data_IF_663771497968
#
_entry.id   IF_663771497968
#
_cell.length_a   1.000
_cell.length_b   1.000
_cell.length_c   1.000
_cell.angle_alpha   90.00
_cell.angle_beta   90.00
_cell.angle_gamma   90.00
#
_symmetry.space_group_name_H-M   'P 1'
#
loop_
_entity.id
_entity.type
_entity.pdbx_description
1 polymer ?
#
# COMPACT_ATOMS: atom_id res chain seq x y z
N UNK A 1 46.32 1.22 2.24
CA UNK A 1 45.63 -0.21 1.51
C UNK A 1 44.33 0.24 1.98
N UNK A 2 43.52 -0.02 0.60
CA UNK A 2 41.87 0.26 0.42
C UNK A 2 41.24 -0.72 1.49
N UNK A 3 40.67 -0.29 2.25
CA UNK A 3 39.58 -1.03 3.01
C UNK A 3 38.71 -1.51 2.21
N UNK A 4 38.59 -2.57 1.28
CA UNK A 4 37.56 -3.36 0.61
C UNK A 4 36.46 -3.83 2.10
N UNK A 5 35.62 -3.20 2.00
CA UNK A 5 33.88 -3.20 2.90
C UNK A 5 33.49 -4.14 1.82
N UNK A 6 33.83 -5.60 2.00
CA UNK A 6 33.00 -6.71 1.42
C UNK A 6 31.45 -6.12 1.94
N UNK A 7 30.41 -6.18 0.97
CA UNK A 7 29.11 -6.10 1.12
C UNK A 7 28.75 -7.45 1.33
N UNK A 8 27.93 -7.78 2.35
CA UNK A 8 27.70 -8.78 3.01
C UNK A 8 26.15 -8.95 2.24
N UNK A 9 26.16 -10.04 1.37
CA UNK A 9 24.79 -10.69 0.99
C UNK A 9 23.75 -10.88 2.08
N UNK A 10 22.34 -10.30 2.00
CA UNK A 10 21.29 -10.52 3.14
C UNK A 10 21.96 -9.87 4.54
N UNK A 11 21.47 -8.59 4.49
CA UNK A 11 22.08 -8.03 5.99
C UNK A 11 19.86 -7.96 6.36
N UNK A 12 20.18 -7.87 7.50
CA UNK A 12 19.10 -8.32 8.57
C UNK A 12 19.37 -7.74 9.51
N UNK A 13 18.11 -6.49 9.71
CA UNK A 13 18.07 -5.12 10.98
C UNK A 13 16.78 -5.54 11.21
N UNK A 14 16.71 -5.92 12.63
CA UNK A 14 15.75 -5.87 14.02
C UNK A 14 16.16 -5.01 14.60
N UNK A 15 14.43 -4.47 14.55
CA UNK A 15 13.67 -3.53 15.24
C UNK A 15 13.12 -4.08 16.93
N UNK A 16 14.07 -3.60 17.94
CA UNK A 16 13.94 -4.04 18.86
C UNK A 16 13.81 -2.82 19.93
N UNK A 17 12.73 -2.46 20.57
CA UNK A 17 12.68 -1.82 21.74
C UNK A 17 13.91 -0.68 21.92
N UNK A 18 14.06 0.35 20.81
CA UNK A 18 14.92 1.09 20.38
C UNK A 18 16.59 0.48 20.21
N UNK A 19 17.22 -0.37 20.09
CA UNK A 19 17.85 -1.47 19.94
C UNK A 19 18.22 -1.81 18.59
N UNK A 20 19.06 -1.57 17.91
CA UNK A 20 19.08 -2.50 16.78
C UNK A 20 20.27 -3.68 16.50
N UNK A 21 19.62 -4.92 16.45
CA UNK A 21 20.19 -5.82 16.72
C UNK A 21 20.88 -6.55 15.16
N UNK A 22 22.11 -6.57 14.99
CA UNK A 22 22.71 -6.93 13.71
C UNK A 22 22.48 -8.53 13.48
N UNK A 23 22.12 -9.19 12.39
CA UNK A 23 22.34 -10.59 11.98
C UNK A 23 22.98 -10.99 10.70
N UNK A 24 23.98 -11.55 10.30
CA UNK A 24 24.56 -11.87 9.26
C UNK A 24 23.67 -13.35 8.88
N UNK A 25 23.30 -13.27 7.79
CA UNK A 25 22.39 -14.66 6.80
C UNK A 25 23.79 -15.44 6.78
N UNK A 26 23.53 -16.48 7.29
CA UNK A 26 25.04 -17.40 6.85
C UNK A 26 25.18 -17.91 5.18
N UNK A 27 26.37 -17.77 5.07
CA UNK A 27 26.07 -18.31 3.33
C UNK A 27 26.84 -19.65 3.56
N UNK A 28 26.49 -20.90 2.87
CA UNK A 28 26.43 -22.37 2.68
C UNK A 28 27.87 -22.69 4.27
N UNK A 29 27.20 -23.82 4.87
CA UNK A 29 28.19 -24.64 5.62
C UNK A 29 27.57 -26.17 5.64
N UNK A 30 28.15 -27.20 5.15
CA UNK A 30 28.38 -28.50 5.06
C UNK A 30 28.09 -29.01 6.90
N UNK A 31 26.86 -29.81 7.40
CA UNK A 31 27.59 -30.82 8.20
C UNK A 31 27.60 -29.93 9.80
N UNK A 32 26.35 -30.26 10.74
CA UNK A 32 26.15 -31.47 11.37
C UNK A 32 24.98 -30.86 12.45
N UNK A 33 24.49 -32.24 12.58
CA UNK A 33 23.08 -31.66 13.45
C UNK A 33 23.40 -31.49 15.04
N UNK A 34 23.08 -30.41 15.51
CA UNK A 34 22.70 -30.37 17.06
C UNK A 34 21.69 -28.89 17.40
N UNK A 35 20.92 -29.24 18.14
CA UNK A 35 19.50 -27.86 18.05
C UNK A 35 20.27 -27.08 18.41
N UNK A 36 19.25 -25.79 17.40
CA UNK A 36 19.20 -24.48 17.71
C UNK A 36 18.33 -23.67 17.03
N UNK A 37 16.66 -23.71 17.59
CA UNK A 37 15.77 -23.29 16.99
C UNK A 37 16.09 -21.66 16.56
N UNK A 38 16.33 -21.16 15.18
CA UNK A 38 16.87 -19.79 14.96
C UNK A 38 15.77 -19.68 13.46
N UNK A 39 14.72 -18.58 13.89
CA UNK A 39 13.84 -17.99 12.82
C UNK A 39 14.34 -17.57 11.40
N UNK A 40 15.20 -18.30 10.46
CA UNK A 40 15.26 -18.55 9.10
C UNK A 40 14.40 -17.93 8.69
N UNK A 41 14.37 -17.12 7.44
CA UNK A 41 13.37 -17.51 6.47
C UNK A 41 14.05 -18.70 6.23
N UNK A 42 12.78 -19.34 6.18
CA UNK A 42 13.18 -20.79 5.23
C UNK A 42 13.06 -20.78 3.91
N UNK A 43 14.20 -20.46 3.21
CA UNK A 43 14.29 -20.41 1.56
C UNK A 43 14.59 -22.04 1.31
N UNK A 44 14.75 -23.23 1.96
CA UNK A 44 14.19 -24.56 1.35
C UNK A 44 12.62 -24.89 1.13
N UNK A 45 12.16 -24.01 1.66
CA UNK A 45 10.69 -24.16 1.30
C UNK A 45 10.41 -23.38 0.24
N UNK A 46 11.14 -22.32 -0.42
CA UNK A 46 10.90 -22.02 -1.65
C UNK A 46 11.48 -23.06 -2.92
N UNK A 47 12.27 -24.17 -2.91
CA UNK A 47 13.00 -24.79 -3.81
C UNK A 47 12.32 -25.71 -4.02
N UNK A 48 10.44 -25.97 -3.41
CA UNK A 48 9.86 -26.96 -3.99
C UNK A 48 8.59 -26.41 -4.76
N UNK A 49 8.60 -25.13 -4.70
CA UNK A 49 7.24 -24.12 -4.89
C UNK A 49 7.24 -23.91 -6.62
N UNK A 50 8.55 -24.11 -6.43
CA UNK A 50 9.48 -23.30 -7.87
C UNK A 50 9.75 -24.54 -8.98
N UNK A 51 7.90 -25.27 -9.21
CA UNK A 51 7.91 -26.27 -10.53
C UNK A 51 6.74 -25.46 -11.27
N UNK A 52 7.27 -24.27 -11.92
CA UNK A 52 6.12 -23.59 -12.87
C UNK A 52 4.75 -23.56 -12.55
N UNK A 53 4.27 -22.68 -11.71
CA UNK A 53 3.81 -21.26 -11.96
C UNK A 53 5.01 -20.62 -12.34
N UNK A 54 4.82 -20.19 -13.78
CA UNK A 54 5.80 -19.31 -14.28
C UNK A 54 5.45 -18.27 -13.19
N UNK A 55 7.37 -17.36 -12.72
CA UNK A 55 7.31 -16.28 -12.41
C UNK A 55 6.26 -15.33 -12.76
N UNK A 56 6.37 -15.23 -14.08
CA UNK A 56 5.49 -14.24 -14.71
C UNK A 56 3.91 -14.61 -14.22
N UNK A 57 3.53 -15.95 -14.26
CA UNK A 57 1.84 -16.50 -13.78
C UNK A 57 1.56 -15.93 -12.80
N UNK A 58 3.22 -15.81 -11.63
CA UNK A 58 2.93 -15.28 -10.09
C UNK A 58 2.84 -13.99 -10.30
N UNK A 59 2.96 -13.47 -10.98
CA UNK A 59 2.77 -11.41 -11.23
C UNK A 59 1.74 -11.57 -11.99
N UNK A 60 1.43 -12.21 -12.95
CA UNK A 60 0.14 -11.98 -12.96
C UNK A 60 -1.14 -12.52 -12.04
N UNK A 61 -0.83 -12.92 -11.51
CA UNK A 61 -1.65 -13.50 -10.68
C UNK A 61 -1.77 -12.18 -9.25
N UNK A 62 -0.81 -11.97 -9.03
CA UNK A 62 -0.88 -10.37 -8.27
C UNK A 62 -1.91 -9.11 -8.38
N UNK A 63 -1.34 -8.83 -10.30
CA UNK A 63 -1.75 -8.01 -10.44
C UNK A 63 -3.22 -7.71 -10.76
N UNK A 64 -3.74 -9.03 -11.49
CA UNK A 64 -5.29 -9.67 -11.09
C UNK A 64 -5.91 -9.65 -10.40
N UNK A 65 -4.74 -9.52 -8.95
CA UNK A 65 -5.51 -9.57 -7.39
C UNK A 65 -6.41 -8.29 -6.89
N UNK A 66 -5.34 -7.51 -7.50
CA UNK A 66 -5.17 -6.06 -6.60
C UNK A 66 -6.38 -5.24 -8.01
N UNK A 67 -7.20 -5.83 -9.41
CA UNK A 67 -7.97 -5.34 -10.05
C UNK A 67 -9.29 -6.25 -10.25
N UNK A 68 -9.54 -6.58 -8.92
CA UNK A 68 -10.81 -7.93 -8.91
C UNK A 68 -12.29 -6.95 -8.39
N UNK A 69 -12.57 -5.89 -8.44
CA UNK A 69 -13.68 -5.49 -8.67
C UNK A 69 -14.56 -5.96 -9.29
N UNK A 70 -15.75 -6.67 -8.78
CA UNK A 70 -16.82 -7.74 -9.38
C UNK A 70 -17.49 -6.47 -9.90
N UNK A 71 -17.93 -6.27 -11.21
CA UNK A 71 -18.61 -5.30 -12.11
C UNK A 71 -19.74 -6.06 -12.21
N UNK A 72 -20.54 -7.17 -12.21
CA UNK A 72 -21.96 -7.71 -12.03
C UNK A 72 -22.72 -7.20 -10.18
N UNK A 73 -21.76 -7.00 -9.63
CA UNK A 73 -22.16 -6.18 -8.25
C UNK A 73 -22.88 -5.20 -8.73
N UNK A 74 -24.03 -4.34 -7.99
CA UNK A 74 -24.89 -3.53 -7.75
C UNK A 74 -24.14 -2.16 -7.25
N UNK A 75 -23.10 -1.98 -7.36
CA UNK A 75 -22.05 -0.58 -7.14
C UNK A 75 -23.20 0.74 -7.50
N UNK A 76 -23.22 1.56 -6.65
CA UNK A 76 -24.15 3.03 -6.63
C UNK A 76 -22.67 4.24 -6.95
N UNK A 77 -22.93 4.82 -7.80
CA UNK A 77 -22.09 6.14 -7.59
C UNK A 77 -22.79 6.68 -6.13
N UNK A 78 -21.39 7.23 -5.43
CA UNK A 78 -21.58 8.67 -4.51
C UNK A 78 -21.37 9.46 -5.25
N UNK A 79 -22.40 10.41 -5.24
CA UNK A 79 -22.02 11.96 -6.14
C UNK A 79 -22.19 13.01 -5.10
N UNK A 80 -21.09 14.38 -5.39
CA UNK A 80 -21.20 15.29 -4.53
C UNK A 80 -20.86 16.50 -5.54
N UNK A 81 -21.87 17.52 -6.24
CA UNK A 81 -21.73 18.59 -6.47
C UNK A 81 -21.76 18.00 -7.87
N UNK A 82 -22.21 17.36 -8.50
CA UNK A 82 -22.77 16.45 -9.91
C UNK A 82 -21.14 15.38 -9.97
N UNK A 83 -20.26 15.81 -9.19
CA UNK A 83 -19.08 14.91 -9.73
C UNK A 83 -19.37 13.37 -8.75
N UNK A 84 -18.87 12.70 -9.40
CA UNK A 84 -18.30 10.77 -8.76
C UNK A 84 -17.63 11.00 -8.26
N UNK A 85 -17.45 10.94 -7.26
CA UNK A 85 -16.18 10.60 -5.73
C UNK A 85 -16.31 9.42 -5.19
N UNK A 86 -17.06 8.16 -5.36
CA UNK A 86 -17.25 7.06 -4.65
C UNK A 86 -17.94 5.95 -5.49
N UNK A 87 -18.00 4.83 -4.84
CA UNK A 87 -18.98 3.79 -4.78
C UNK A 87 -19.52 3.10 -3.94
N UNK A 88 -20.72 3.14 -4.04
CA UNK A 88 -21.17 2.33 -2.44
C UNK A 88 -21.52 0.55 -2.34
N UNK A 89 -22.08 -0.25 -1.87
CA UNK A 89 -22.30 -1.36 -1.64
C UNK A 89 -24.08 -1.30 -1.58
N UNK A 90 -25.11 -2.29 -2.28
CA UNK A 90 -26.13 -2.11 -1.36
C UNK A 90 -26.36 -2.29 -0.08
N UNK A 91 -25.14 -3.28 1.02
CA UNK A 91 -25.01 -3.26 2.15
C UNK A 91 -25.21 -1.63 2.95
N UNK A 92 -24.14 -0.92 2.29
CA UNK A 92 -24.09 -0.10 3.00
C UNK A 92 -24.67 1.29 2.80
N UNK A 93 -25.57 1.63 1.33
CA UNK A 93 -26.77 1.95 1.00
C UNK A 93 -28.30 2.02 2.51
N UNK A 94 -28.28 0.67 2.74
CA UNK A 94 -29.41 0.02 3.69
C UNK A 94 -28.83 0.79 5.14
N UNK A 95 -27.47 1.04 5.29
CA UNK A 95 -27.64 1.93 6.36
C UNK A 95 -27.30 3.36 6.19
N UNK A 96 -27.12 4.03 4.91
CA UNK A 96 -27.15 5.37 4.98
C UNK A 96 -28.74 5.74 4.76
N UNK A 97 -29.67 4.73 3.86
CA UNK A 97 -31.14 4.59 4.06
C UNK A 97 -31.77 5.21 5.99
N UNK A 98 -31.55 4.58 6.58
CA UNK A 98 -31.66 4.83 7.85
C UNK A 98 -31.03 6.36 8.48
N UNK A 99 -30.36 7.69 7.93
CA UNK A 99 -29.73 8.66 7.89
C UNK A 99 -30.41 9.65 6.92
N UNK A 100 -31.53 9.74 6.91
CA UNK A 100 -32.07 10.97 6.54
C UNK A 100 -31.68 12.09 5.86
N UNK A 101 -31.11 12.57 7.05
CA UNK A 101 -30.68 14.06 7.96
C UNK A 101 -29.04 14.20 6.93
N UNK A 102 -28.55 13.15 6.33
CA UNK A 102 -27.34 12.92 6.24
C UNK A 102 -27.14 12.60 4.58
N UNK A 103 -27.64 11.48 4.03
CA UNK A 103 -27.55 11.46 3.04
C UNK A 103 -28.90 11.33 2.35
N UNK A 104 -29.11 11.32 0.72
CA UNK A 104 -29.78 11.18 0.04
C UNK A 104 -30.22 9.82 -1.39
N UNK A 105 -31.16 9.50 -1.28
CA UNK A 105 -30.62 7.93 -2.01
C UNK A 105 -31.56 8.40 -2.90
N UNK A 106 -31.25 8.54 -4.34
CA UNK A 106 -32.10 8.69 -5.96
C UNK A 106 -32.05 7.43 -6.03
N UNK A 107 -33.54 7.21 -6.17
CA UNK A 107 -34.07 6.17 -6.79
C UNK A 107 -34.68 6.68 -8.83
N UNK A 108 -34.57 5.31 -9.67
CA UNK A 108 -35.14 5.36 -10.57
C UNK A 108 -36.89 5.39 -10.05
N UNK A 109 -38.06 6.14 -10.81
CA UNK A 109 -39.12 5.96 -10.57
C UNK A 109 -40.03 4.84 -11.33
N UNK A 110 -39.56 4.57 -12.55
CA UNK A 110 -39.91 3.25 -12.85
C UNK A 110 -39.62 1.72 -12.43
N UNK A 111 -37.86 1.76 -12.23
CA UNK A 111 -37.88 0.51 -12.00
C UNK A 111 -37.70 0.19 -10.57
N UNK A 112 -37.52 1.46 -9.28
CA UNK A 112 -37.55 1.69 -7.93
C UNK A 112 -36.00 1.44 -7.75
N UNK A 113 -34.90 1.07 -9.13
CA UNK A 113 -33.37 0.94 -8.74
C UNK A 113 -33.02 2.24 -8.32
N UNK A 114 -31.88 2.14 -7.05
CA UNK A 114 -31.08 3.01 -6.67
C UNK A 114 -30.19 3.80 -7.94
N UNK A 115 -29.73 4.67 -8.79
CA UNK A 115 -28.92 5.75 -9.15
C UNK A 115 -28.02 6.42 -8.89
N UNK A 116 -28.39 6.66 -7.84
CA UNK A 116 -26.71 7.52 -7.21
C UNK A 116 -27.31 7.56 -5.78
N UNK A 117 -26.22 8.09 -4.63
CA UNK A 117 -26.38 8.48 -3.60
C UNK A 117 -25.33 9.37 -3.57
N UNK A 118 -26.14 10.70 -2.82
CA UNK A 118 -24.97 11.84 -2.25
C UNK A 118 -25.37 12.10 -0.94
N UNK A 119 -25.26 13.25 -0.49
CA UNK A 119 -25.41 13.98 0.82
C UNK A 119 -26.57 14.92 0.63
N UNK A 120 -26.86 15.28 2.11
CA UNK A 120 -28.15 15.99 2.07
C UNK A 120 -28.13 17.21 1.62
N UNK A 121 -28.74 17.98 1.00
CA UNK A 121 -28.41 19.59 0.30
C UNK A 121 -28.48 20.37 1.19
N UNK A 122 -28.55 19.91 2.71
CA UNK A 122 -28.48 21.16 3.52
C UNK A 122 -27.33 21.39 4.39
N UNK A 123 -26.43 20.32 4.15
CA UNK A 123 -24.83 19.88 4.18
C UNK A 123 -23.92 20.88 3.16
N UNK A 124 -23.55 22.39 3.04
CA UNK A 124 -23.12 23.50 2.51
C UNK A 124 -21.25 23.29 2.61
N UNK A 125 -20.88 22.91 3.39
CA UNK A 125 -19.62 23.12 3.63
C UNK A 125 -18.50 21.45 3.91
N UNK A 126 -17.51 21.45 3.47
CA UNK A 126 -16.81 20.66 4.07
C UNK A 126 -16.58 20.29 4.90
N UNK A 127 -16.52 21.21 6.20
CA UNK A 127 -16.80 20.88 8.03
C UNK A 127 -17.96 19.92 8.39
N UNK A 128 -19.47 20.29 7.79
CA UNK A 128 -20.63 20.18 8.17
C UNK A 128 -20.63 18.74 7.46
N UNK A 129 -20.22 18.71 6.35
CA UNK A 129 -19.98 16.85 5.71
C UNK A 129 -19.47 16.20 6.49
N UNK A 130 -18.19 16.63 6.65
CA UNK A 130 -17.17 15.96 7.55
C UNK A 130 -17.62 14.92 9.02
N UNK A 131 -18.47 16.33 10.01
CA UNK A 131 -18.80 15.98 11.09
C UNK A 131 -19.81 15.26 11.45
N UNK A 132 -21.17 15.26 10.10
CA UNK A 132 -22.10 14.60 9.97
C UNK A 132 -21.56 13.16 9.90
N UNK A 133 -20.70 12.68 8.40
CA UNK A 133 -20.09 11.60 8.33
C UNK A 133 -19.70 10.99 9.45
N UNK A 134 -18.64 11.83 10.29
CA UNK A 134 -18.39 11.24 11.35
C UNK A 134 -18.56 10.54 12.32
N UNK A 135 -20.04 11.39 12.91
CA UNK A 135 -20.93 10.83 13.44
C UNK A 135 -21.47 9.69 13.35
N UNK A 136 -21.99 9.94 11.66
CA UNK A 136 -22.63 8.27 11.56
C UNK A 136 -21.47 6.90 11.15
N UNK A 137 -20.27 7.40 11.42
CA UNK A 137 -19.51 6.50 10.89
C UNK A 137 -19.14 5.64 12.82
N UNK A 138 -19.22 6.38 13.94
CA UNK A 138 -18.53 6.18 15.36
C UNK A 138 -19.84 5.29 15.48
N UNK A 139 -20.96 5.95 15.17
CA UNK A 139 -22.20 4.87 15.08
C UNK A 139 -22.27 3.26 14.48
N UNK A 140 -21.65 3.38 13.55
CA UNK A 140 -21.91 2.13 13.01
C UNK A 140 -20.51 1.58 13.62
N UNK A 141 -19.16 2.14 14.01
CA UNK A 141 -18.16 1.49 14.63
C UNK A 141 -18.62 0.84 16.46
N UNK A 142 -19.74 1.75 16.41
CA UNK A 142 -20.32 1.30 17.98
C UNK A 142 -20.89 0.20 17.96
N UNK A 143 -21.73 0.38 16.79
CA UNK A 143 -22.58 -1.05 16.85
C UNK A 143 -21.11 -2.04 15.97
N UNK A 144 -20.78 -1.76 15.71
CA UNK A 144 -19.92 -2.72 14.75
C UNK A 144 -20.16 -3.58 14.06
N UNK A 145 -20.84 -2.57 12.83
CA UNK A 145 -21.95 -2.71 11.54
C UNK A 145 -20.81 -3.40 10.65
N UNK A 146 -19.45 -2.75 10.42
CA UNK A 146 -18.75 -3.34 9.52
C UNK A 146 -17.13 -3.63 10.10
N UNK A 147 -16.98 -4.48 9.24
CA UNK A 147 -15.02 -4.98 10.15
C UNK A 147 -14.26 -3.67 10.29
N UNK A 148 -13.93 -3.05 9.08
CA UNK A 148 -13.38 -2.09 8.66
C UNK A 148 -13.27 -1.02 9.75
N UNK A 149 -13.97 -0.69 10.10
CA UNK A 149 -14.34 0.43 11.44
C UNK A 149 -13.74 -0.12 13.11
N UNK A 150 -13.93 -1.29 12.68
CA UNK A 150 -12.23 -1.44 13.73
C UNK A 150 -11.12 -1.30 13.49
N UNK A 151 -10.46 -1.09 12.70
CA UNK A 151 -9.22 -0.10 12.51
C UNK A 151 -9.56 1.32 12.39
N UNK A 152 -10.09 1.81 13.27
CA UNK A 152 -10.65 3.36 13.14
C UNK A 152 -8.88 3.74 13.94
N UNK A 153 -8.04 5.16 13.60
CA UNK A 153 -6.65 5.54 13.93
C UNK A 153 -7.17 6.83 14.00
N UNK A 154 -8.08 7.55 14.17
CA UNK A 154 -8.19 8.94 14.51
C UNK A 154 -6.94 9.94 13.33
N UNK A 155 -7.15 9.25 12.14
CA UNK A 155 -6.57 9.60 11.32
C UNK A 155 -7.50 9.70 9.81
N UNK A 156 -7.86 11.38 9.14
CA UNK A 156 -8.71 11.45 8.53
C UNK A 156 -8.26 11.52 6.92
N UNK A 157 -8.77 11.01 6.01
CA UNK A 157 -8.29 11.34 4.32
C UNK A 157 -9.13 12.20 3.87
N UNK A 158 -8.68 13.32 2.82
CA UNK A 158 -9.33 14.09 2.07
C UNK A 158 -10.23 13.87 1.25
N UNK A 159 -11.45 13.63 0.42
CA UNK A 159 -12.49 13.03 -0.31
C UNK A 159 -12.43 14.59 -1.92
N UNK A 160 -11.69 13.99 -2.79
CA UNK A 160 -12.05 14.92 -3.91
C UNK A 160 -12.34 14.36 -4.93
N UNK A 161 -12.97 15.01 -6.24
CA UNK A 161 -12.89 14.35 -7.48
C UNK A 161 -11.96 14.29 -7.93
N UNK A 162 -10.58 14.96 -8.08
CA UNK A 162 -9.37 14.08 -8.78
C UNK A 162 -8.28 15.06 -7.60
N UNK A 163 -7.17 14.37 -7.45
CA UNK A 163 -5.95 14.74 -6.89
C UNK A 163 -5.96 16.78 -6.62
N UNK A 164 -5.97 16.69 -7.55
CA UNK A 164 -5.79 18.65 -7.56
C UNK A 164 -6.84 19.56 -7.43
N UNK A 165 -7.88 18.42 -7.23
CA UNK A 165 -9.49 19.54 -6.81
C UNK A 165 -9.72 19.71 -6.16
N UNK A 166 -10.36 20.97 -5.20
CA UNK A 166 -10.93 20.92 -4.04
C UNK A 166 -11.57 19.92 -2.85
N UNK A 167 -10.70 19.67 -1.80
CA UNK A 167 -11.45 19.49 -0.78
C UNK A 167 -13.15 19.41 -0.41
N UNK A 168 -13.92 18.12 -0.48
CA UNK A 168 -15.37 18.40 -0.47
C UNK A 168 -15.50 17.95 0.89
N UNK A 169 -15.14 16.65 1.22
CA UNK A 169 -15.29 16.49 2.96
C UNK A 169 -13.34 15.78 3.56
N UNK A 170 -14.07 15.48 4.85
CA UNK A 170 -12.89 14.55 5.46
C UNK A 170 -13.68 13.50 5.81
N UNK A 171 -12.92 12.55 5.60
CA UNK A 171 -13.65 10.77 6.34
C UNK A 171 -12.52 9.77 7.04
N UNK A 172 -12.77 9.34 8.23
CA UNK A 172 -11.83 8.52 8.66
C UNK A 172 -10.90 7.40 7.53
N UNK A 173 -9.90 7.12 7.91
CA UNK A 173 -8.87 5.97 6.62
C UNK A 173 -9.94 4.82 6.81
N UNK A 174 -10.07 4.36 7.37
CA UNK A 174 -10.52 3.35 7.88
C UNK A 174 -12.04 3.16 7.06
N UNK A 175 -12.96 3.91 7.19
CA UNK A 175 -14.17 3.78 6.59
C UNK A 175 -13.96 4.64 5.13
N UNK A 176 -13.07 4.85 4.28
CA UNK A 176 -12.97 4.97 2.86
C UNK A 176 -13.59 4.36 2.10
N UNK A 177 -13.11 2.75 2.39
CA UNK A 177 -13.68 2.01 1.66
C UNK A 177 -14.88 1.50 1.78
N UNK A 178 -15.85 2.13 2.47
CA UNK A 178 -17.28 1.67 2.68
C UNK A 178 -18.06 2.43 1.25
N UNK A 179 -17.63 3.57 1.04
CA UNK A 179 -17.93 4.67 0.42
C UNK A 179 -17.19 4.27 -0.82
N UNK A 180 -15.93 3.48 -0.95
CA UNK A 180 -14.87 3.47 -2.70
C UNK A 180 -14.33 4.76 -2.71
N UNK A 181 -14.09 5.71 -1.64
CA UNK A 181 -13.57 6.89 -1.79
C UNK A 181 -11.99 6.65 -2.39
N UNK A 182 -11.49 7.26 -3.76
CA UNK A 182 -10.33 7.27 -4.27
C UNK A 182 -9.13 7.95 -2.86
N UNK A 183 -8.57 7.24 -2.25
CA UNK A 183 -7.50 7.47 -1.64
C UNK A 183 -5.82 7.24 -2.37
N UNK A 184 -4.92 8.14 -1.44
CA UNK A 184 -3.22 7.92 -2.27
C UNK A 184 -3.03 7.81 -0.78
N UNK A 185 -2.12 7.69 -1.10
CA UNK A 185 -0.56 7.19 -0.52
C UNK A 185 0.86 7.30 -1.27
N UNK A 186 2.13 7.75 -0.25
CA UNK A 186 3.33 7.43 -0.85
C UNK A 186 4.01 6.40 -1.07
N UNK A 187 4.99 5.42 -1.34
CA UNK A 187 5.70 4.62 -1.38
C UNK A 187 6.93 5.22 -1.88
N UNK A 188 8.27 4.28 -1.07
CA UNK A 188 9.86 5.10 -1.67
C UNK A 188 10.60 3.73 -1.55
N UNK A 189 11.16 3.51 -2.68
CA UNK A 189 11.64 2.78 -2.93
C UNK A 189 13.17 2.65 -2.46
N UNK A 190 13.83 2.55 -1.07
CA UNK A 190 14.89 2.81 -1.09
C UNK A 190 15.89 1.66 -1.41
N UNK A 191 16.66 2.53 -2.25
CA UNK A 191 17.79 1.50 -2.81
C UNK A 191 19.50 1.76 -3.02
N UNK A 192 20.62 0.58 -3.24
CA UNK A 192 21.83 1.06 -3.03
C UNK A 192 22.63 0.47 -3.90
N UNK A 193 23.80 1.05 -4.51
CA UNK A 193 24.11 0.39 -5.84
C UNK A 193 25.46 0.52 -5.12
N UNK A 194 25.60 -0.89 -5.60
CA UNK A 194 27.47 -0.93 -5.22
C UNK A 194 28.79 -0.58 -6.22
N UNK A 195 29.53 -0.95 -6.09
CA UNK A 195 31.09 -0.73 -6.68
C UNK A 195 30.85 -0.83 -8.99
N UNK A 196 30.05 -1.97 -8.62
CA UNK A 196 30.07 -2.81 -9.66
C UNK A 196 28.68 -2.09 -10.37
N UNK A 197 27.69 -1.81 -9.65
CA UNK A 197 26.58 -0.84 -10.59
C UNK A 197 25.46 -1.77 -9.44
N UNK A 198 25.46 -2.85 -9.06
CA UNK A 198 24.45 -4.12 -8.78
C UNK A 198 23.62 -3.28 -7.61
N UNK A 199 22.37 -2.98 -8.23
CA UNK A 199 21.24 -2.52 -7.20
C UNK A 199 20.76 -3.59 -6.08
N UNK A 200 20.95 -3.25 -4.87
CA UNK A 200 20.05 -3.68 -3.68
C UNK A 200 19.08 -2.62 -2.91
N UNK A 201 17.70 -3.23 -2.77
CA UNK A 201 16.73 -2.87 -2.08
C UNK A 201 16.93 -2.64 -0.55
N UNK A 202 16.44 -2.02 0.00
CA UNK A 202 15.72 -1.89 1.81
C UNK A 202 14.50 -2.56 1.63
N UNK A 203 13.94 -3.40 1.74
CA UNK A 203 12.84 -4.34 2.38
C UNK A 203 12.54 -4.15 4.02
N UNK A 204 10.84 -3.36 4.01
CA UNK A 204 10.95 -3.55 5.35
C UNK A 204 10.16 -4.92 5.53
N UNK A 205 9.77 -5.14 6.86
CA UNK A 205 8.55 -6.17 7.51
C UNK A 205 7.88 -5.14 7.94
N UNK A 206 6.74 -5.34 7.98
CA UNK A 206 5.52 -4.75 8.62
C UNK A 206 5.41 -5.47 10.37
N UNK A 207 5.31 -4.65 10.93
CA UNK A 207 5.16 -5.54 12.50
C UNK A 207 3.86 -6.42 12.45
N UNK A 208 3.70 -7.55 13.52
CA UNK A 208 2.52 -7.84 13.54
C UNK A 208 1.57 -7.04 14.52
N UNK A 209 1.58 -6.59 14.49
CA UNK A 209 0.59 -5.48 14.99
C UNK A 209 -0.30 -4.56 14.21
N UNK A 210 0.28 -4.49 13.11
CA UNK A 210 -0.55 -3.54 11.97
C UNK A 210 -1.58 -4.44 11.54
N UNK A 211 -2.97 -3.52 11.63
CA UNK A 211 -3.70 -3.50 11.74
C UNK A 211 -4.57 -4.51 10.01
N UNK A 212 -3.27 -3.85 9.04
CA UNK A 212 -3.56 -4.84 7.69
C UNK A 212 -2.03 -5.29 7.33
N UNK A 213 -2.27 -6.23 6.41
CA UNK A 213 -1.17 -7.22 6.64
C UNK A 213 0.12 -7.26 7.23
N UNK A 214 -0.11 -7.92 8.76
CA UNK A 214 0.63 -8.00 9.63
C UNK A 214 1.89 -8.81 9.51
N UNK A 215 3.13 -8.30 9.34
CA UNK A 215 4.45 -9.44 8.66
C UNK A 215 4.64 -9.69 7.50
N UNK A 216 3.74 -9.00 6.79
CA UNK A 216 4.31 -8.99 5.52
C UNK A 216 5.68 -8.10 4.88
N UNK A 217 6.44 -8.68 4.45
CA UNK A 217 7.41 -7.63 3.86
C UNK A 217 6.58 -6.17 2.72
N UNK A 218 7.14 -5.21 2.79
CA UNK A 218 6.88 -4.00 2.35
C UNK A 218 8.15 -3.05 1.78
N UNK A 219 7.57 -1.97 0.99
CA UNK A 219 8.67 -1.25 0.28
C UNK A 219 9.74 -0.41 1.62
N UNK A 220 10.89 0.30 1.09
CA UNK A 220 11.16 0.53 2.33
C UNK A 220 10.75 1.23 3.38
N UNK A 221 9.70 2.22 2.99
CA UNK A 221 8.91 3.62 3.46
C UNK A 221 7.44 3.34 2.83
N UNK A 222 5.99 3.42 3.32
CA UNK A 222 4.90 2.91 2.90
C UNK A 222 3.85 3.93 3.75
N UNK A 223 3.26 5.04 2.88
CA UNK A 223 2.20 5.72 4.07
C UNK A 223 0.87 6.16 3.57
N UNK A 224 -0.05 6.97 3.98
CA UNK A 224 -1.58 7.29 3.74
C UNK A 224 -1.41 8.64 3.61
N UNK A 225 -1.68 9.59 3.08
CA UNK A 225 -1.84 11.08 2.66
C UNK A 225 -3.00 11.58 3.79
N UNK A 226 -2.67 11.77 4.92
CA UNK A 226 -3.09 12.63 5.94
C UNK A 226 -3.78 13.69 5.65
N UNK A 227 -5.28 14.37 6.09
CA UNK A 227 -5.96 15.21 5.67
C UNK A 227 -5.26 16.48 5.67
N UNK A 228 -5.06 17.48 5.08
CA UNK A 228 -4.34 18.30 5.34
C UNK A 228 -2.70 18.17 4.88
N UNK A 229 -2.22 16.98 4.82
CA UNK A 229 -0.77 17.13 4.12
C UNK A 229 -0.48 16.88 2.48
N UNK A 230 0.29 17.61 2.51
CA UNK A 230 1.06 17.29 0.66
C UNK A 230 1.66 16.02 0.63
N UNK A 231 1.82 15.45 -0.49
CA UNK A 231 2.58 13.90 -0.79
C UNK A 231 4.00 14.41 -0.14
N UNK A 232 4.76 15.43 -0.22
CA UNK A 232 6.03 15.59 0.20
C UNK A 232 6.21 15.32 1.65
N UNK A 233 5.22 16.69 2.37
CA UNK A 233 5.29 16.31 3.95
C UNK A 233 5.10 14.65 4.48
N UNK A 234 4.13 13.97 3.79
CA UNK A 234 4.00 12.54 4.03
C UNK A 234 5.46 11.80 3.76
N UNK A 235 5.65 12.11 2.73
CA UNK A 235 6.68 11.37 2.66
C UNK A 235 8.07 11.64 3.22
N UNK A 236 8.44 13.06 3.65
CA UNK A 236 9.44 13.22 4.67
C UNK A 236 8.55 13.02 5.98
N UNK A 237 7.57 12.86 6.83
CA UNK A 237 7.25 12.37 8.34
C UNK A 237 7.46 10.88 8.16
N UNK A 238 6.83 9.52 6.94
CA UNK A 238 7.13 8.43 7.15
C UNK A 238 8.71 8.11 6.93
N UNK A 239 9.29 8.53 6.09
CA UNK A 239 10.57 8.28 5.90
C UNK A 239 11.32 8.33 7.16
N UNK A 240 11.10 9.05 7.81
CA UNK A 240 11.95 9.69 9.38
C UNK A 240 11.11 8.50 9.99
N UNK A 241 9.75 8.45 10.52
CA UNK A 241 8.98 6.90 11.07
C UNK A 241 9.15 5.65 10.79
N UNK A 242 8.96 5.19 10.07
CA UNK A 242 9.43 3.84 9.79
C UNK A 242 10.66 3.81 9.35
N UNK A 243 11.65 4.45 8.63
CA UNK A 243 12.99 4.07 8.18
C UNK A 243 14.21 5.18 8.56
N UNK A 244 13.86 6.08 10.18
CA UNK A 244 14.66 7.22 10.22
C UNK A 244 15.82 8.31 9.16
N UNK A 245 15.15 7.95 7.69
CA UNK A 245 15.74 8.36 6.96
C UNK A 245 15.26 9.85 7.08
N UNK A 246 16.26 10.86 7.60
CA UNK A 246 16.52 11.98 7.83
C UNK A 246 16.28 12.70 6.87
N UNK A 247 15.64 14.04 6.88
CA UNK A 247 15.30 15.24 5.81
C UNK A 247 16.83 15.47 4.86
N UNK A 248 18.34 15.46 5.16
CA UNK A 248 19.09 15.09 4.46
C UNK A 248 19.58 14.18 3.26
N UNK A 249 18.30 13.07 3.44
CA UNK A 249 18.40 12.08 2.42
C UNK A 249 16.64 11.98 1.76
N UNK A 250 15.83 11.89 2.42
CA UNK A 250 13.96 12.21 2.07
C UNK A 250 13.95 13.31 0.67
N UNK A 251 14.74 14.72 1.03
CA UNK A 251 14.74 15.83 -0.34
C UNK A 251 15.65 15.23 -1.63
N UNK A 252 16.47 14.29 -1.52
CA UNK A 252 16.34 13.30 -2.35
C UNK A 252 16.17 12.65 -3.44
N UNK A 253 14.84 11.98 -2.77
CA UNK A 253 14.30 11.03 -2.94
C UNK A 253 13.30 11.73 -4.40
N UNK A 254 13.56 11.08 -5.56
CA UNK A 254 13.03 11.45 -7.12
C UNK A 254 11.51 10.93 -7.53
N UNK A 255 10.31 11.72 -7.54
CA UNK A 255 9.11 11.56 -8.09
C UNK A 255 9.43 10.25 -9.21
N UNK A 256 9.27 9.22 -9.12
CA UNK A 256 8.94 8.29 -10.22
C UNK A 256 8.04 8.16 -11.09
N UNK A 257 6.53 8.28 -10.40
CA UNK A 257 5.28 8.00 -11.36
C UNK A 257 4.13 7.74 -10.15
N UNK A 258 3.26 7.02 -10.66
CA UNK A 258 2.27 6.46 -9.92
C UNK A 258 1.79 5.05 -10.13
N UNK A 259 1.34 4.52 -9.13
CA UNK A 259 0.94 3.61 -9.32
C UNK A 259 -1.22 3.77 -8.91
N UNK A 260 -1.76 3.02 -9.93
CA UNK A 260 -3.25 2.66 -9.30
C UNK A 260 -4.14 1.67 -9.64
N UNK A 261 -4.31 1.09 -8.55
CA UNK A 261 -5.59 -0.31 -8.54
C UNK A 261 -6.96 0.13 -7.90
N UNK A 262 -7.60 -0.86 -8.68
CA UNK A 262 -8.80 -1.17 -7.92
C UNK A 262 -9.39 -2.32 -7.06
N UNK A 263 -8.77 -2.76 -6.20
CA UNK A 263 -9.09 -3.71 -5.05
C UNK A 263 -10.40 -3.66 -4.44
N UNK A 264 -11.56 -4.83 -4.57
CA UNK A 264 -12.49 -5.38 -3.62
C UNK A 264 -12.31 -6.72 -2.80
N UNK A 265 -12.26 -5.99 -1.23
CA UNK A 265 -12.44 -7.28 -0.50
C UNK A 265 -13.49 -7.37 0.35
N UNK A 266 -13.27 -8.13 1.89
CA UNK A 266 -14.58 -8.15 2.90
C UNK A 266 -13.90 -6.41 3.50
N UNK A 267 -13.46 -5.59 3.24
CA UNK A 267 -13.51 -4.61 3.79
C UNK A 267 -14.06 -3.46 3.13
N UNK A 268 -14.55 -3.53 1.48
CA UNK A 268 -14.78 -2.83 1.07
C UNK A 268 -14.11 -2.80 -0.40
N UNK A 269 -14.39 -1.67 -1.15
CA UNK A 269 -14.03 -0.93 -2.23
C UNK A 269 -12.52 -0.27 -2.26
N UNK A 270 -11.16 0.20 -2.15
CA UNK A 270 -10.40 -0.01 -2.07
C UNK A 270 -9.31 0.69 -3.37
N UNK A 271 -9.84 2.12 -4.43
CA UNK A 271 -9.85 2.57 -5.53
C UNK A 271 -8.71 3.30 -4.96
N UNK A 272 -7.03 3.09 -5.44
CA UNK A 272 -5.84 3.98 -4.20
C UNK A 272 -5.02 4.15 -5.31
N UNK A 273 -4.16 5.42 -5.52
CA UNK A 273 -3.24 6.14 -5.80
C UNK A 273 -1.77 6.18 -5.35
N UNK A 274 -0.81 5.60 -5.33
CA UNK A 274 0.39 5.68 -4.69
C UNK A 274 1.56 6.14 -5.83
N UNK A 275 1.98 7.42 -4.97
CA UNK A 275 3.15 8.15 -5.40
C UNK A 275 4.34 7.41 -5.02
N UNK A 276 4.73 7.11 -6.29
CA UNK A 276 6.19 6.47 -5.95
C UNK A 276 7.31 7.19 -6.46
N UNK A 277 8.48 7.19 -5.04
CA UNK A 277 9.51 7.58 -5.20
C UNK A 277 10.57 6.86 -5.13
N UNK A 278 11.47 7.24 -5.75
CA UNK A 278 13.19 6.07 -6.20
C UNK A 278 14.18 7.36 -4.83
N UNK A 279 14.29 6.57 -3.88
CA UNK A 279 15.84 7.09 -3.37
C UNK A 279 16.86 6.19 -3.47
N UNK A 280 18.00 6.53 -4.00
CA UNK A 280 19.58 6.14 -3.97
C UNK A 280 20.12 6.28 -2.38
N UNK A 281 20.09 5.23 -1.42
CA UNK A 281 20.47 5.81 -0.32
C UNK A 281 22.17 5.63 -0.72
N UNK A 282 22.91 6.05 0.65
CA UNK A 282 24.64 5.78 1.01
C UNK A 282 24.99 4.19 1.34
N UNK A 283 25.67 3.47 0.60
CA UNK A 283 26.34 2.43 1.36
C UNK A 283 26.08 2.07 2.51
N UNK A 284 26.65 3.56 3.30
CA UNK A 284 26.71 3.17 4.96
C UNK A 284 25.29 3.52 5.60
N UNK A 285 24.20 3.60 4.55
CA UNK A 285 22.98 3.77 5.51
C UNK A 285 22.29 2.67 5.86
N UNK A 286 22.10 2.99 7.46
CA UNK A 286 21.20 1.78 7.82
C UNK A 286 20.23 2.19 8.45
N UNK A 287 18.96 1.78 7.92
CA UNK A 287 17.35 2.16 8.32
C UNK A 287 17.12 1.78 9.84
N UNK A 288 16.59 2.83 10.54
CA UNK A 288 16.26 2.49 12.09
C UNK A 288 14.63 3.52 11.97
N UNK A 289 13.81 2.19 12.76
CA UNK A 289 12.66 2.32 13.17
C UNK A 289 12.58 3.21 14.23
N UNK A 290 11.78 4.28 14.14
CA UNK A 290 11.01 5.40 15.38
C UNK A 290 10.38 4.95 15.92
N UNK A 291 9.15 4.25 15.01
CA UNK A 291 8.33 3.93 14.97
C UNK A 291 7.72 2.27 15.62
N UNK A 292 6.74 1.65 16.26
CA UNK A 292 6.08 0.62 16.07
C UNK A 292 5.63 -0.32 14.92
N UNK A 293 6.05 0.42 13.47
CA UNK A 293 5.05 -0.04 12.79
C UNK A 293 6.03 -0.97 11.82
N UNK A 294 7.22 -0.59 11.86
CA UNK A 294 8.32 -1.79 11.40
C UNK A 294 9.14 -2.88 12.76
N UNK A 295 9.26 -4.12 11.93
CA UNK A 295 10.05 -5.22 12.82
C UNK A 295 11.22 -5.45 12.37
N UNK A 296 11.78 -5.12 11.19
CA UNK A 296 12.60 -5.59 10.71
C UNK A 296 13.09 -5.42 8.94
N UNK A 297 14.19 -5.03 9.00
CA UNK A 297 14.47 -4.21 7.42
C UNK A 297 15.78 -5.24 6.99
N UNK A 298 15.75 -5.67 5.39
CA UNK A 298 16.72 -6.56 5.06
C UNK A 298 17.15 -5.74 3.61
N UNK A 299 18.62 -5.54 3.57
CA UNK A 299 19.27 -5.22 2.17
C UNK A 299 18.82 -6.57 1.49
N UNK A 300 18.15 -6.42 0.23
CA UNK A 300 18.27 -7.58 -0.69
C UNK A 300 18.89 -7.66 -2.04
N UNK A 301 19.50 -8.03 -2.75
CA UNK A 301 19.78 -8.24 -4.39
C UNK A 301 18.38 -8.01 -4.60
N UNK A 302 18.77 -7.01 -5.64
CA UNK A 302 17.18 -6.89 -6.50
C UNK A 302 16.87 -8.11 -7.46
N UNK A 303 17.55 -8.80 -7.61
CA UNK A 303 17.16 -10.33 -8.36
C UNK A 303 16.57 -11.11 -6.80
N UNK A 304 16.46 -11.32 -5.73
CA UNK A 304 15.90 -11.81 -4.88
C UNK A 304 15.05 -11.33 -4.26
N UNK A 305 14.61 -9.99 -4.41
CA UNK A 305 13.32 -9.42 -4.69
C UNK A 305 12.49 -9.15 -5.29
N UNK A 306 12.81 -9.08 -7.01
CA UNK A 306 11.71 -9.75 -8.21
C UNK A 306 11.25 -11.23 -7.74
N UNK A 307 12.33 -11.65 -7.10
CA UNK A 307 11.41 -13.63 -6.55
C UNK A 307 10.67 -13.42 -5.91
N UNK A 308 10.79 -12.57 -4.75
CA UNK A 308 9.66 -12.52 -3.82
C UNK A 308 8.08 -11.51 -3.82
N UNK A 309 8.27 -10.97 -4.93
CA UNK A 309 7.04 -9.96 -5.35
C UNK A 309 5.99 -10.99 -5.89
N UNK A 310 6.55 -12.06 -6.47
CA UNK A 310 5.65 -13.06 -7.08
C UNK A 310 5.03 -14.23 -6.20
N UNK A 311 5.98 -13.79 -4.73
CA UNK A 311 4.68 -14.90 -3.97
C UNK A 311 4.24 -13.98 -2.72
N UNK A 312 3.44 -14.95 -1.97
CA UNK A 312 2.43 -14.11 -1.16
C UNK A 312 3.28 -13.32 -0.31
N UNK A 313 4.45 -12.96 0.52
CA UNK A 313 5.43 -12.86 1.28
C UNK A 313 4.81 -11.09 1.56
N UNK A 314 4.88 -10.24 0.12
CA UNK A 314 5.04 -8.78 0.01
C UNK A 314 3.35 -8.71 0.40
N UNK A 315 2.92 -7.58 0.93
CA UNK A 315 1.66 -6.99 1.07
C UNK A 315 1.75 -6.45 -0.47
N UNK A 316 0.34 -6.86 -1.39
CA UNK A 316 0.31 -7.01 -2.41
C UNK A 316 0.28 -5.59 -3.47
N UNK A 317 -0.09 -4.55 -2.83
CA UNK A 317 0.27 -3.12 -3.30
C UNK A 317 1.33 -2.80 -3.24
N UNK A 318 2.84 -2.65 -2.51
CA UNK A 318 3.87 -2.85 -2.40
C UNK A 318 4.86 -3.88 -2.97
N UNK A 319 4.11 -5.25 -3.65
CA UNK A 319 4.89 -5.55 -3.99
C UNK A 319 4.80 -4.87 -6.05
N UNK A 320 3.93 -4.70 -6.13
CA UNK A 320 3.16 -3.52 -7.21
C UNK A 320 3.93 -2.00 -7.97
N UNK A 321 4.50 -2.01 -6.85
CA UNK A 321 4.67 -0.99 -6.78
C UNK A 321 6.70 -1.43 -7.12
N UNK A 322 7.37 -1.90 -6.50
CA UNK A 322 8.56 -2.95 -6.81
C UNK A 322 7.91 -2.82 -8.21
N UNK A 323 7.31 -4.18 -8.85
CA UNK A 323 6.87 -4.57 -10.19
C UNK A 323 7.43 -2.96 -10.81
N UNK A 324 6.81 -1.97 -11.05
CA UNK A 324 6.94 -0.49 -11.30
C UNK A 324 8.00 -0.18 -11.22
N UNK A 325 9.31 -0.37 -10.49
CA UNK A 325 10.79 -0.11 -9.90
C UNK A 325 11.42 -1.34 -11.16
N UNK A 326 11.07 -2.44 -11.14
CA UNK A 326 12.11 -3.63 -11.65
C UNK A 326 11.66 -2.82 -13.42
N UNK A 327 9.94 -2.75 -13.81
CA UNK A 327 9.89 -2.39 -14.80
C UNK A 327 11.25 -1.38 -15.75
N UNK A 328 11.16 0.29 -14.96
CA UNK A 328 11.45 1.18 -14.77
C UNK A 328 12.89 1.77 -14.95
N UNK A 329 13.37 0.03 -14.05
CA UNK A 329 14.89 -0.62 -14.14
C UNK A 329 15.26 -0.66 -14.79
N UNK A 330 14.65 -1.12 -15.71
CA UNK A 330 14.94 -2.43 -17.11
C UNK A 330 15.27 -3.81 -16.39
N UNK A 331 15.16 -4.23 -15.15
CA UNK A 331 15.06 -5.56 -14.35
C UNK A 331 13.96 -6.57 -15.28
N UNK A 332 13.49 -6.07 -16.00
CA UNK A 332 12.30 -6.99 -17.10
C UNK A 332 12.62 -6.11 -17.96
N UNK A 333 12.43 -7.23 -18.80
CA UNK A 333 12.54 -6.29 -20.56
C UNK A 333 11.31 -7.06 -21.47
N UNK A 334 10.76 -6.27 -21.98
CA UNK A 334 9.45 -6.74 -23.45
C UNK A 334 9.66 -7.71 -23.98
N UNK A 335 11.09 -8.01 -24.59
CA UNK A 335 11.33 -8.94 -25.24
C UNK A 335 11.45 -10.97 -24.52
N UNK A 336 11.76 -10.17 -23.47
CA UNK A 336 11.89 -11.81 -22.66
C UNK A 336 10.14 -12.19 -21.51
N UNK A 337 9.38 -11.55 -21.40
CA UNK A 337 8.33 -11.26 -20.50
C UNK A 337 6.97 -11.28 -21.18
N UNK A 338 6.68 -12.43 -21.28
CA UNK A 338 5.66 -12.71 -22.62
C UNK A 338 3.95 -11.86 -21.54
N UNK A 339 4.54 -11.54 -20.59
CA UNK A 339 2.81 -10.17 -19.78
C UNK A 339 2.92 -8.75 -19.73
N UNK A 340 4.44 -8.42 -20.03
CA UNK A 340 5.61 -7.39 -19.83
C UNK A 340 4.23 -6.23 -20.11
N UNK A 341 3.35 -6.38 -21.31
CA UNK A 341 2.16 -5.40 -21.55
C UNK A 341 1.02 -5.05 -20.50
N UNK A 342 0.70 -6.14 -19.88
CA UNK A 342 -0.30 -6.61 -19.10
C UNK A 342 0.05 -6.07 -17.40
N UNK A 343 1.47 -6.51 -17.38
CA UNK A 343 2.33 -5.37 -15.68
C UNK A 343 2.02 -4.11 -16.13
N UNK A 344 2.83 -3.58 -17.18
CA UNK A 344 2.33 -2.05 -17.03
C UNK A 344 1.26 -1.72 -16.99
N UNK A 345 0.71 -2.12 -18.08
CA UNK A 345 -1.02 -1.64 -17.71
C UNK A 345 -1.81 -2.12 -16.31
N UNK A 346 -1.30 -3.19 -15.40
CA UNK A 346 -1.62 -3.64 -14.49
C UNK A 346 -1.36 -2.74 -13.04
N UNK A 347 -0.06 -2.04 -13.63
CA UNK A 347 1.03 -0.84 -12.53
C UNK A 347 -0.12 0.33 -12.56
N UNK A 348 -1.09 0.91 -13.87
CA UNK A 348 -1.67 2.33 -14.05
C UNK A 348 -3.12 1.61 -14.21
N UNK A 349 -3.75 1.17 -13.56
CA UNK A 349 -5.14 1.02 -13.57
C UNK A 349 -5.98 2.69 -13.90
N UNK A 350 -6.60 2.36 -15.46
CA UNK A 350 -7.59 3.92 -15.03
C UNK A 350 -8.59 3.82 -14.00
N UNK A 351 -8.73 4.34 -12.97
CA UNK A 351 -10.15 4.96 -11.96
C UNK A 351 -11.08 5.67 -13.07
N UNK A 352 -12.27 4.92 -12.68
CA UNK A 352 -13.47 5.56 -12.71
C UNK A 352 -14.10 6.71 -12.57
N UNK A 353 -13.31 7.21 -11.34
CA UNK A 353 -13.82 8.74 -10.93
C UNK A 353 -12.77 9.11 -10.52
#
# INVERSE_FOLDING_TARGET
MLSKRVITIGRKITCTNNKIIRMAIPTAITCDISSTTMDAIDLTTVDKAIKEISWSQGIKDLVDSLHNVDESKDYVPFLLNDAQIGLVSPEVIKEMSKQKAIFIIAKDLLTGKTKFTTMALSLKDREERSTKLACFLRDLKDRDVFPTLRGWRNETYEVKESFNSEVLLDVERSACCLFGFHTYGVHVNGYVKNDQGDVYMWVSRRAKTKPTYPGKLDNTVAGGIASGESVKQTLERECLEEAGITGKFSSQARPAGTISYFLSNELGLHPETEFVYDLELPRSFEPKCNDDEVSDFYLLPIKEVKELISTKEFKPNSALVILDFLIRHGSIKPDEEPHYVEFVKGCHRTLAY
#
